data_IF_249634772426
#
_entry.id   IF_249634772426
#
_cell.length_a   1.000
_cell.length_b   1.000
_cell.length_c   1.000
_cell.angle_alpha   90.00
_cell.angle_beta   90.00
_cell.angle_gamma   90.00
#
_symmetry.space_group_name_H-M   'P 1'
#
loop_
_entity.id
_entity.type
_entity.pdbx_description
1 polymer ?
#
# COMPACT_ATOMS: atom_id res chain seq x y z
N UNK A 1 27.67 3.61 -20.49
CA UNK A 1 26.60 2.89 -19.36
C UNK A 1 26.90 3.29 -17.99
N UNK A 2 25.87 3.86 -17.06
CA UNK A 2 25.88 4.90 -16.21
C UNK A 2 26.09 3.76 -15.53
N UNK A 3 26.74 3.33 -14.22
CA UNK A 3 26.79 2.47 -13.14
C UNK A 3 25.48 2.93 -12.00
N UNK A 4 24.16 2.53 -12.49
CA UNK A 4 23.39 2.71 -11.10
C UNK A 4 23.77 2.12 -10.06
N UNK A 5 24.50 1.53 -9.37
CA UNK A 5 25.04 1.21 -8.25
C UNK A 5 25.71 2.95 -7.71
N UNK A 6 26.53 3.29 -8.24
CA UNK A 6 27.23 4.65 -8.12
C UNK A 6 25.92 5.96 -7.57
N UNK A 7 24.63 5.74 -8.25
CA UNK A 7 23.62 7.15 -7.60
C UNK A 7 23.29 7.00 -6.47
N UNK A 8 23.04 6.05 -5.82
CA UNK A 8 22.90 4.94 -4.37
C UNK A 8 23.38 5.89 -3.06
N UNK A 9 24.92 6.04 -3.45
CA UNK A 9 26.20 6.34 -2.23
C UNK A 9 25.77 7.58 -1.39
N UNK A 10 24.72 8.54 -1.86
CA UNK A 10 24.93 9.95 -1.42
C UNK A 10 23.58 10.58 -1.72
N UNK A 11 22.36 9.72 -1.28
CA UNK A 11 20.85 9.67 -1.07
C UNK A 11 20.52 9.33 0.09
N UNK A 12 19.68 9.13 0.67
CA UNK A 12 19.11 8.21 1.34
C UNK A 12 18.72 6.97 0.47
N UNK A 13 18.08 6.08 0.66
CA UNK A 13 18.09 4.88 0.21
C UNK A 13 16.75 4.75 -0.79
N UNK A 14 15.79 5.68 -0.30
CA UNK A 14 14.50 6.32 -0.66
C UNK A 14 14.46 7.95 -0.87
N UNK A 15 14.40 8.02 -1.74
CA UNK A 15 13.88 9.74 -1.79
C UNK A 15 12.31 10.20 -1.77
N UNK A 16 11.83 9.06 -2.15
CA UNK A 16 10.10 9.08 -1.99
C UNK A 16 9.32 8.68 -0.85
N UNK A 17 9.98 8.88 0.27
CA UNK A 17 9.60 8.42 1.55
C UNK A 17 9.46 9.70 2.05
N UNK A 18 7.97 9.84 2.82
CA UNK A 18 7.76 11.20 3.58
C UNK A 18 8.31 11.34 4.68
N UNK A 19 8.96 12.89 4.42
CA UNK A 19 10.10 13.07 5.30
C UNK A 19 10.07 14.21 6.21
N UNK A 20 8.57 14.04 6.77
CA UNK A 20 7.82 14.91 8.01
C UNK A 20 6.82 13.87 8.55
N UNK A 21 7.45 13.04 9.21
CA UNK A 21 7.07 12.50 10.68
C UNK A 21 8.02 12.73 11.32
N UNK A 22 7.70 13.23 12.59
CA UNK A 22 8.33 13.67 13.87
C UNK A 22 9.81 13.06 13.85
N UNK A 23 9.68 11.29 13.42
CA UNK A 23 10.46 9.94 13.94
C UNK A 23 10.53 9.52 12.57
N UNK A 24 11.13 10.62 11.04
CA UNK A 24 11.22 10.01 9.83
C UNK A 24 12.45 8.99 9.79
N UNK A 25 13.87 8.97 10.60
CA UNK A 25 14.76 9.14 10.89
C UNK A 25 14.91 7.27 11.30
N UNK A 26 13.56 6.79 10.66
CA UNK A 26 13.31 5.19 11.25
C UNK A 26 12.97 4.29 9.75
N UNK A 27 12.53 4.90 9.12
CA UNK A 27 11.67 4.36 8.34
C UNK A 27 12.70 4.24 6.51
N UNK A 28 12.88 5.19 6.64
CA UNK A 28 14.21 5.80 5.84
C UNK A 28 15.51 5.09 5.27
N UNK A 29 15.54 4.30 7.04
CA UNK A 29 17.09 3.40 6.68
C UNK A 29 15.97 1.72 6.37
N UNK A 30 15.19 1.70 6.51
CA UNK A 30 14.51 -0.03 6.04
C UNK A 30 15.32 -0.23 5.03
N UNK A 31 15.67 -1.47 5.58
CA UNK A 31 16.47 -2.20 4.25
C UNK A 31 15.62 -2.64 3.04
N UNK A 32 14.12 -3.02 2.68
CA UNK A 32 13.12 -3.41 1.57
C UNK A 32 12.33 -2.22 1.88
N UNK A 33 12.31 -1.86 0.80
CA UNK A 33 10.59 -1.12 0.08
C UNK A 33 10.16 -1.48 -1.08
N UNK A 34 8.82 -2.35 -0.87
CA UNK A 34 8.34 -2.62 -1.78
C UNK A 34 7.03 -1.97 -2.12
N UNK A 35 6.70 -1.45 -3.60
CA UNK A 35 5.94 -0.92 -4.14
C UNK A 35 5.00 -1.65 -4.84
N UNK A 36 3.41 -2.04 -4.49
CA UNK A 36 2.24 -2.38 -5.20
C UNK A 36 1.54 -1.54 -6.24
N UNK A 37 1.88 -2.28 -7.33
CA UNK A 37 1.55 -1.84 -8.53
C UNK A 37 -0.05 -2.68 -8.77
N UNK A 38 -0.88 -1.66 -9.14
CA UNK A 38 -2.15 -2.07 -9.71
C UNK A 38 -2.23 -1.79 -10.96
N UNK A 39 -2.85 -2.97 -11.87
CA UNK A 39 -2.55 -3.03 -13.14
C UNK A 39 -4.17 -3.86 -14.12
N UNK A 40 -4.61 -2.56 -14.46
CA UNK A 40 -5.95 -2.64 -14.56
C UNK A 40 -6.28 -3.23 -15.91
N UNK A 41 -5.19 -2.98 -16.82
CA UNK A 41 -6.01 -4.02 -17.91
C UNK A 41 -5.50 -5.48 -17.84
N UNK A 42 -4.52 -5.98 -17.30
CA UNK A 42 -4.27 -7.53 -16.99
C UNK A 42 -5.64 -8.04 -16.28
N UNK A 43 -6.62 -7.27 -15.06
CA UNK A 43 -7.54 -7.42 -14.71
C UNK A 43 -9.13 -7.67 -15.36
N UNK A 44 -9.19 -6.80 -16.16
CA UNK A 44 -9.81 -6.67 -17.26
C UNK A 44 -9.59 -8.00 -18.33
N UNK A 45 -8.31 -7.99 -18.92
CA UNK A 45 -8.03 -9.59 -19.46
C UNK A 45 -8.11 -10.51 -19.10
N UNK A 46 -8.30 -10.70 -17.79
CA UNK A 46 -8.95 -12.18 -17.10
C UNK A 46 -9.67 -12.72 -16.68
N UNK A 47 -10.60 -10.76 -16.90
CA UNK A 47 -12.08 -11.99 -16.41
C UNK A 47 -12.67 -11.87 -17.97
N UNK A 48 -12.10 -11.37 -19.34
CA UNK A 48 -12.63 -11.23 -20.65
C UNK A 48 -12.20 -13.01 -21.08
N UNK A 49 -11.16 -13.94 -20.05
CA UNK A 49 -11.49 -15.07 -20.83
C UNK A 49 -12.53 -15.77 -20.80
N UNK A 50 -12.62 -16.57 -21.70
CA UNK A 50 -13.36 -17.56 -22.70
C UNK A 50 -14.58 -18.39 -21.31
N UNK A 51 -13.65 -18.63 -19.46
CA UNK A 51 -14.60 -19.27 -18.88
C UNK A 51 -15.68 -18.28 -17.93
N UNK A 52 -16.14 -16.87 -18.57
CA UNK A 52 -16.43 -16.15 -18.02
C UNK A 52 -17.92 -15.84 -18.04
N UNK A 53 -17.63 -16.18 -19.82
CA UNK A 53 -19.28 -15.79 -20.59
C UNK A 53 -19.51 -14.90 -21.04
N UNK A 54 -18.59 -14.00 -20.83
CA UNK A 54 -18.54 -12.56 -21.79
C UNK A 54 -17.21 -12.36 -21.94
N UNK A 55 -16.78 -11.63 -23.36
CA UNK A 55 -15.05 -11.29 -23.73
C UNK A 55 -14.92 -10.42 -23.54
N UNK A 56 -15.51 -8.73 -23.28
CA UNK A 56 -15.38 -7.31 -22.95
C UNK A 56 -14.83 -7.23 -22.15
N UNK A 57 -13.40 -6.38 -22.17
CA UNK A 57 -12.89 -5.73 -20.99
C UNK A 57 -13.75 -4.30 -20.53
N UNK A 58 -15.23 -4.57 -20.40
CA UNK A 58 -15.97 -3.33 -20.02
C UNK A 58 -16.22 -3.16 -18.42
N UNK A 59 -15.13 -2.05 -18.05
CA UNK A 59 -15.05 -1.69 -16.65
C UNK A 59 -16.28 -1.53 -15.75
N UNK A 60 -17.69 -1.31 -16.47
CA UNK A 60 -19.10 -1.23 -15.79
C UNK A 60 -19.59 -2.55 -15.38
N UNK A 61 -18.75 -3.78 -15.55
CA UNK A 61 -19.34 -4.79 -14.67
C UNK A 61 -19.02 -5.21 -13.79
N UNK A 62 -17.95 -4.16 -13.26
CA UNK A 62 -17.66 -3.94 -11.78
C UNK A 62 -18.08 -2.64 -10.65
N UNK A 63 -18.58 -3.01 -9.80
CA UNK A 63 -19.14 -1.95 -8.71
C UNK A 63 -17.90 -1.17 -8.36
N UNK A 64 -17.09 -1.49 -8.28
CA UNK A 64 -15.71 -0.82 -7.92
C UNK A 64 -14.22 -1.18 -8.30
N UNK A 65 -13.38 -0.51 -8.53
CA UNK A 65 -11.91 -0.56 -9.58
C UNK A 65 -11.50 -1.79 -8.63
N UNK A 66 -11.64 -2.99 -8.74
CA UNK A 66 -11.06 -4.11 -8.04
C UNK A 66 -9.89 -4.21 -8.40
N UNK A 67 -9.14 -3.94 -9.37
CA UNK A 67 -7.35 -4.14 -9.56
C UNK A 67 -6.91 -3.39 -8.58
N UNK A 68 -7.43 -2.14 -8.11
CA UNK A 68 -6.69 -1.46 -6.93
C UNK A 68 -6.76 -2.24 -5.09
N UNK A 69 -8.50 -2.51 -5.49
CA UNK A 69 -8.62 -3.36 -4.43
C UNK A 69 -7.72 -4.82 -3.74
N UNK A 70 -7.64 -5.61 -5.20
CA UNK A 70 -6.69 -6.74 -5.12
C UNK A 70 -5.03 -6.12 -4.58
N UNK A 71 -4.73 -5.62 -4.87
CA UNK A 71 -3.60 -4.71 -5.16
C UNK A 71 -3.38 -4.17 -3.68
N UNK A 72 -4.55 -3.17 -2.58
CA UNK A 72 -4.38 -3.20 -1.36
C UNK A 72 -4.75 -4.23 -0.82
N UNK A 73 -5.49 -5.47 -1.08
CA UNK A 73 -5.46 -6.91 -0.21
C UNK A 73 -3.78 -7.31 -0.34
N UNK A 74 -3.47 -7.68 -0.99
CA UNK A 74 -1.74 -7.93 -1.00
C UNK A 74 -0.98 -7.01 -0.12
N UNK A 75 -1.50 -5.92 -0.64
CA UNK A 75 -0.27 -4.95 0.02
C UNK A 75 -0.67 -5.11 1.75
N UNK A 76 -1.57 -5.27 2.37
CA UNK A 76 -2.00 -5.58 3.83
C UNK A 76 -1.60 -6.99 4.10
N UNK A 77 -2.04 -8.32 3.05
CA UNK A 77 -1.29 -9.78 3.31
C UNK A 77 0.44 -9.20 3.99
N UNK A 78 0.82 -8.63 2.90
CA UNK A 78 2.22 -8.08 2.92
C UNK A 78 2.42 -7.77 4.71
N UNK A 79 1.95 -6.89 4.80
CA UNK A 79 1.80 -5.91 6.24
C UNK A 79 1.88 -6.68 7.22
N UNK A 80 0.78 -7.95 7.08
CA UNK A 80 0.52 -8.77 8.10
C UNK A 80 1.58 -9.96 8.21
N UNK A 81 2.02 -10.24 7.26
CA UNK A 81 3.17 -11.18 7.18
C UNK A 81 4.68 -10.75 7.82
N UNK A 82 4.85 -9.56 7.52
CA UNK A 82 6.38 -8.97 8.08
C UNK A 82 5.77 -9.04 10.05
N UNK A 83 4.90 -8.53 10.18
CA UNK A 83 5.11 -8.59 11.72
C UNK A 83 4.40 -9.81 11.91
N UNK A 84 3.95 -10.98 11.69
CA UNK A 84 4.20 -12.41 11.99
C UNK A 84 5.12 -12.84 12.42
N UNK A 85 5.96 -12.27 11.23
CA UNK A 85 7.83 -12.80 11.27
C UNK A 85 8.70 -11.85 12.49
N UNK A 86 7.66 -10.94 12.96
CA UNK A 86 8.46 -10.15 13.77
C UNK A 86 9.26 -9.51 13.31
N UNK A 87 8.97 -8.52 12.04
CA UNK A 87 9.59 -7.38 11.62
C UNK A 87 8.56 -6.18 11.41
N UNK A 88 9.29 -4.49 11.67
CA UNK A 88 8.85 -3.79 11.65
C UNK A 88 8.18 -3.32 9.85
N UNK A 89 6.81 -3.70 9.75
CA UNK A 89 6.18 -2.60 8.35
C UNK A 89 5.33 -1.45 8.29
N UNK A 90 5.70 -0.92 7.70
CA UNK A 90 4.62 0.74 7.53
C UNK A 90 4.76 0.79 5.79
N UNK A 91 3.24 0.63 5.47
CA UNK A 91 2.50 1.52 4.11
C UNK A 91 2.39 3.10 4.33
N UNK A 92 2.98 4.10 3.12
CA UNK A 92 2.53 5.02 3.16
C UNK A 92 2.77 5.71 1.62
N UNK A 93 1.67 6.61 1.51
CA UNK A 93 1.32 6.98 0.54
C UNK A 93 2.28 7.99 -0.38
N UNK A 94 2.63 7.57 -1.79
CA UNK A 94 3.55 8.45 -2.74
C UNK A 94 2.95 9.61 -3.14
N UNK A 95 3.48 10.71 -3.03
CA UNK A 95 2.60 11.97 -3.28
C UNK A 95 1.87 12.31 -4.67
N UNK A 96 0.81 12.87 -5.14
CA UNK A 96 1.01 12.74 -6.75
C UNK A 96 1.48 13.69 -7.41
N UNK A 97 3.01 14.42 -6.95
CA UNK A 97 3.53 14.84 -7.72
C UNK A 97 4.98 14.55 -7.89
N UNK A 98 5.07 13.05 -6.92
CA UNK A 98 5.85 12.18 -7.00
C UNK A 98 6.09 11.11 -7.57
N UNK A 99 4.68 11.12 -8.13
CA UNK A 99 4.17 9.79 -9.10
C UNK A 99 4.96 9.49 -10.51
N UNK A 100 4.89 10.40 -11.11
CA UNK A 100 6.12 10.62 -12.71
C UNK A 100 7.27 10.77 -12.24
N UNK A 101 8.34 11.19 -11.43
CA UNK A 101 9.50 10.75 -10.97
C UNK A 101 9.70 9.71 -10.62
N UNK A 102 8.76 9.12 -9.90
CA UNK A 102 9.03 7.74 -9.06
C UNK A 102 8.74 6.72 -10.99
N UNK A 103 7.99 7.04 -11.40
CA UNK A 103 7.63 5.95 -12.78
C UNK A 103 9.12 5.97 -13.28
N UNK A 104 9.60 7.18 -14.01
CA UNK A 104 10.54 7.77 -14.70
C UNK A 104 11.81 6.52 -14.57
N UNK A 105 11.97 7.23 -12.52
CA UNK A 105 13.39 6.34 -11.80
C UNK A 105 13.73 4.67 -12.09
N UNK A 106 12.26 4.26 -11.72
CA UNK A 106 12.17 2.92 -11.80
C UNK A 106 11.76 2.17 -13.52
N UNK A 107 11.31 2.63 -14.39
CA UNK A 107 10.82 2.47 -15.66
C UNK A 107 9.69 1.89 -16.32
N UNK A 108 8.72 2.48 -14.65
CA UNK A 108 7.48 1.79 -14.35
C UNK A 108 6.57 2.03 -15.80
N UNK A 109 5.96 1.26 -16.39
CA UNK A 109 5.28 1.67 -17.70
C UNK A 109 3.49 2.10 -17.39
N UNK A 110 3.08 3.31 -17.69
CA UNK A 110 1.58 3.49 -17.71
C UNK A 110 0.79 3.37 -17.53
N UNK A 111 0.36 1.80 -17.62
CA UNK A 111 -0.62 0.32 -17.09
C UNK A 111 -0.48 0.55 -15.97
N UNK A 112 0.97 0.72 -15.34
CA UNK A 112 0.73 0.33 -13.73
C UNK A 112 0.58 1.74 -12.78
N UNK A 113 -0.07 1.36 -12.03
CA UNK A 113 -0.23 2.12 -10.78
C UNK A 113 -0.01 2.07 -9.78
N UNK A 114 0.98 2.92 -8.93
CA UNK A 114 1.84 2.64 -7.74
C UNK A 114 0.53 3.16 -6.91
N UNK A 115 0.16 2.37 -5.34
CA UNK A 115 -0.62 2.71 -4.85
C UNK A 115 -0.32 3.55 -3.16
N UNK A 116 1.39 3.18 -3.42
CA UNK A 116 2.27 2.88 -2.35
C UNK A 116 3.12 2.48 -2.02
N UNK A 117 4.22 2.63 -0.60
CA UNK A 117 5.05 2.10 -0.90
C UNK A 117 5.34 1.22 0.82
N UNK A 118 5.30 0.19 0.58
CA UNK A 118 5.97 -0.79 1.97
C UNK A 118 6.94 -1.06 2.43
N UNK A 119 7.86 0.05 3.95
CA UNK A 119 8.75 -0.21 4.22
C UNK A 119 8.41 -1.34 5.16
N UNK A 120 9.83 -2.51 4.98
CA UNK A 120 10.27 -3.36 5.72
C UNK A 120 11.78 -3.63 6.35
N UNK A 121 11.69 -3.70 7.71
CA UNK A 121 12.87 -4.05 8.71
C UNK A 121 12.38 -4.72 9.88
N UNK A 122 13.89 -4.65 10.70
CA UNK A 122 14.03 -4.85 11.99
C UNK A 122 13.79 -3.91 12.58
N UNK A 123 12.83 -3.58 13.53
CA UNK A 123 12.92 -2.21 14.43
C UNK A 123 14.04 -2.34 15.39
N UNK A 124 15.02 -1.29 15.38
CA UNK A 124 15.62 -0.97 16.59
C UNK A 124 15.53 -1.03 18.02
N UNK A 125 16.09 -1.43 18.49
CA UNK A 125 15.62 -2.00 19.91
C UNK A 125 15.35 -0.31 21.19
N UNK A 126 16.35 0.58 20.70
CA UNK A 126 15.97 1.79 21.36
C UNK A 126 14.52 2.89 20.59
N UNK A 127 13.94 2.10 19.69
CA UNK A 127 13.00 2.88 19.10
C UNK A 127 12.00 3.31 20.24
N UNK A 128 11.27 4.28 20.59
CA UNK A 128 9.99 4.07 21.90
C UNK A 128 9.13 3.47 21.37
N UNK A 129 7.95 2.96 22.24
CA UNK A 129 6.82 2.61 21.73
C UNK A 129 5.62 3.06 21.21
N UNK A 130 5.40 2.74 20.67
CA UNK A 130 4.21 3.85 19.92
C UNK A 130 3.25 4.61 20.48
N UNK A 131 3.40 6.04 20.88
CA UNK A 131 2.04 6.31 21.59
C UNK A 131 0.07 5.76 21.61
N UNK A 132 0.00 5.63 22.80
CA UNK A 132 -1.62 5.18 22.95
C UNK A 132 -2.47 6.19 21.98
N UNK A 133 -1.73 7.35 21.84
CA UNK A 133 -2.60 8.21 21.45
C UNK A 133 -3.11 7.98 19.86
N UNK A 134 -2.42 6.68 19.17
CA UNK A 134 -2.78 6.34 18.22
C UNK A 134 -3.67 5.64 17.78
N UNK A 135 -4.10 4.25 18.98
CA UNK A 135 -4.73 3.71 19.23
C UNK A 135 -6.41 4.42 19.60
N UNK A 136 -6.26 5.51 20.19
CA UNK A 136 -7.37 6.43 20.31
C UNK A 136 -7.81 6.99 18.94
N UNK A 137 -7.27 6.92 17.87
CA UNK A 137 -7.82 7.61 16.34
C UNK A 137 -8.65 6.36 16.05
N UNK A 138 -8.61 5.29 16.32
CA UNK A 138 -9.60 4.69 15.32
C UNK A 138 -10.98 4.60 15.98
N UNK A 139 -12.31 4.64 14.75
CA UNK A 139 -13.63 4.19 15.22
C UNK A 139 -13.95 2.99 16.35
N UNK A 140 -14.50 2.74 17.03
CA UNK A 140 -15.53 1.82 17.83
C UNK A 140 -16.27 1.11 17.04
N UNK A 141 -16.08 -0.25 17.49
CA UNK A 141 -16.53 -1.49 16.71
C UNK A 141 -17.98 -1.11 16.25
N UNK A 142 -18.95 -0.37 17.34
CA UNK A 142 -20.58 0.19 16.97
C UNK A 142 -20.32 1.08 16.29
N UNK A 143 -19.27 2.09 15.67
CA UNK A 143 -19.58 3.10 14.82
C UNK A 143 -19.27 2.02 13.44
N UNK A 144 -18.46 1.31 12.90
CA UNK A 144 -18.20 0.52 11.71
C UNK A 144 -18.78 -0.87 11.62
N UNK A 145 -19.16 -1.08 12.85
CA UNK A 145 -20.13 -2.56 12.63
C UNK A 145 -21.45 -2.48 12.88
N UNK A 146 -22.16 -2.42 11.99
CA UNK A 146 -23.33 -2.58 11.34
C UNK A 146 -24.59 -4.14 11.17
N UNK A 147 -25.11 -4.68 11.98
CA UNK A 147 -25.50 -5.69 11.97
C UNK A 147 -27.23 -5.92 11.13
N UNK A 148 -27.23 -6.56 10.26
CA UNK A 148 -28.62 -6.51 9.12
C UNK A 148 -28.79 -5.23 8.36
N UNK A 149 -29.04 -3.87 9.22
CA UNK A 149 -28.92 -2.74 8.18
C UNK A 149 -28.28 -1.51 8.90
N UNK A 150 -27.48 -0.70 7.72
CA UNK A 150 -26.88 0.24 8.10
C UNK A 150 -27.53 1.39 8.97
N UNK A 151 -26.19 1.38 10.56
CA UNK A 151 -26.97 2.10 11.31
C UNK A 151 -28.07 1.49 12.43
N UNK A 152 -28.42 0.21 12.12
CA UNK A 152 -29.25 -0.40 13.14
C UNK A 152 -28.56 -0.98 14.32
N UNK A 153 -27.44 -0.87 15.09
CA UNK A 153 -26.79 -1.25 16.31
C UNK A 153 -26.99 -1.01 17.36
N UNK A 154 -28.06 -0.30 17.50
CA UNK A 154 -28.88 0.21 18.81
C UNK A 154 -29.78 -0.52 19.37
N UNK A 155 -30.79 -0.90 18.04
CA UNK A 155 -31.98 -1.71 18.93
C UNK A 155 -32.48 -3.20 18.89
N UNK A 156 -31.58 -3.86 19.48
CA UNK A 156 -31.87 -5.30 19.75
C UNK A 156 -30.53 -5.77 21.01
N UNK A 157 -30.89 -5.49 21.79
CA UNK A 157 -30.27 -6.45 23.17
C UNK A 157 -31.53 -6.74 24.35
#
# INVERSE_FOLDING_TARGET
MSDAASRWQDRPPWPFVPARVEQTPTMANAPLVVVPLAHKAAYLARYAEPDKGWEDRAESRWPAPYWHIDTGMAALLMLLTAVDEGLGACFFGIMPDELVPFREEFGIPEEYAPIGGITVGHRADDVPVQSPRIAERRRTAEEVVHHGHWGGGAAAR
#
